data_IF_091272386799
#
_entry.id   IF_091272386799
#
_cell.length_a   1.000
_cell.length_b   1.000
_cell.length_c   1.000
_cell.angle_alpha   90.00
_cell.angle_beta   90.00
_cell.angle_gamma   90.00
#
_symmetry.space_group_name_H-M   'P 1'
#
loop_
_entity.id
_entity.type
_entity.pdbx_description
1 polymer ?
#
# COMPACT_ATOMS: atom_id res chain seq x y z
N UNK A 1 -13.81 -19.80 6.52
CA UNK A 1 -12.38 -19.64 5.48
C UNK A 1 -11.79 -18.79 5.30
N UNK A 2 -10.91 -18.66 6.20
CA UNK A 2 -9.95 -17.57 6.02
C UNK A 2 -8.68 -17.71 5.66
N UNK A 3 -8.48 -17.91 4.50
CA UNK A 3 -6.93 -18.13 4.06
C UNK A 3 -6.20 -16.54 4.65
N UNK A 4 -6.11 -16.06 4.94
CA UNK A 4 -5.13 -15.10 5.45
C UNK A 4 -4.42 -15.15 6.16
N UNK A 5 -3.10 -15.15 6.51
CA UNK A 5 -2.95 -15.24 7.42
C UNK A 5 -2.72 -13.62 8.57
N UNK A 6 -2.18 -13.11 9.94
CA UNK A 6 -2.70 -11.97 10.17
C UNK A 6 -1.92 -10.72 9.88
N UNK A 7 -2.37 -9.96 9.68
CA UNK A 7 -1.92 -8.84 9.01
C UNK A 7 -0.46 -8.37 9.98
N UNK A 8 0.53 -8.03 9.31
CA UNK A 8 2.24 -7.74 10.02
C UNK A 8 2.35 -6.25 9.53
N UNK A 9 2.11 -5.39 10.18
CA UNK A 9 2.63 -4.34 10.37
C UNK A 9 3.43 -4.13 9.65
N UNK A 10 4.00 -3.29 8.76
CA UNK A 10 5.49 -2.66 8.53
C UNK A 10 6.13 -1.70 8.98
N UNK A 11 6.99 -1.10 9.44
CA UNK A 11 7.30 -0.08 9.86
C UNK A 11 7.18 0.46 10.95
N UNK A 12 6.73 -0.27 11.80
CA UNK A 12 6.53 0.47 13.25
C UNK A 12 7.37 1.36 13.89
N UNK A 13 8.32 2.16 13.82
CA UNK A 13 9.35 2.98 14.23
C UNK A 13 9.28 4.48 14.18
N UNK A 14 8.93 4.89 15.12
CA UNK A 14 8.45 6.43 15.60
C UNK A 14 8.37 7.49 14.47
N UNK A 15 7.28 8.37 14.38
CA UNK A 15 6.92 9.66 14.29
C UNK A 15 5.74 9.60 13.43
N UNK A 16 4.75 10.26 13.20
CA UNK A 16 3.40 11.11 12.57
C UNK A 16 3.43 10.93 11.07
N UNK A 17 3.52 9.45 11.03
CA UNK A 17 2.92 8.98 9.22
C UNK A 17 1.73 9.17 9.46
N UNK A 18 1.17 10.00 8.50
CA UNK A 18 -0.51 9.79 8.39
C UNK A 18 -0.54 8.54 7.23
N UNK A 19 0.26 7.63 6.97
CA UNK A 19 -0.16 6.47 6.44
C UNK A 19 0.35 5.13 7.03
N UNK A 20 -0.17 4.20 7.08
CA UNK A 20 0.25 2.73 8.00
C UNK A 20 0.23 1.56 6.90
N UNK A 21 0.96 1.00 7.11
CA UNK A 21 1.68 -0.12 6.27
C UNK A 21 1.67 -1.38 6.35
N UNK A 22 1.04 -2.23 6.08
CA UNK A 22 0.45 -3.48 6.68
C UNK A 22 1.40 -4.67 5.33
N UNK A 23 1.69 -5.69 5.42
CA UNK A 23 1.79 -6.88 4.75
C UNK A 23 0.68 -8.13 5.72
N UNK A 24 0.51 -8.71 4.01
CA UNK A 24 -0.64 -9.86 4.35
C UNK A 24 -0.13 -10.90 3.02
N UNK A 25 0.31 -12.32 3.83
CA UNK A 25 0.88 -12.95 3.43
C UNK A 25 -0.35 -13.97 3.14
N UNK A 26 -0.55 -14.78 1.68
CA UNK A 26 -1.28 -15.72 1.41
C UNK A 26 -1.12 -16.10 0.79
N UNK A 27 -2.02 -17.45 0.53
CA UNK A 27 -1.14 -19.04 0.05
C UNK A 27 -0.50 -18.76 -1.03
N UNK A 28 -0.59 -17.68 -2.09
CA UNK A 28 -0.22 -17.68 -3.66
C UNK A 28 0.04 -16.52 -3.62
N UNK A 29 0.46 -15.49 -2.87
CA UNK A 29 1.04 -14.34 -2.79
C UNK A 29 1.19 -13.02 -1.73
N UNK A 30 2.06 -12.27 -1.58
CA UNK A 30 2.23 -11.38 -0.80
C UNK A 30 1.59 -10.28 -1.03
N UNK A 31 1.07 -9.45 -0.38
CA UNK A 31 0.19 -8.12 -0.86
C UNK A 31 0.59 -7.36 0.11
N UNK A 32 1.23 -5.64 0.05
CA UNK A 32 1.29 -4.49 0.71
C UNK A 32 -0.19 -3.74 0.82
N UNK A 33 -0.60 -3.66 1.86
CA UNK A 33 -1.71 -2.83 2.14
C UNK A 33 -1.34 -1.32 2.96
N UNK A 34 -1.56 0.06 2.12
CA UNK A 34 -1.18 1.32 2.80
C UNK A 34 -2.91 1.67 3.29
N UNK A 35 -2.99 2.21 4.29
CA UNK A 35 -3.58 2.66 4.93
C UNK A 35 -3.68 4.10 5.51
N UNK A 36 -4.39 5.20 4.87
CA UNK A 36 -3.91 6.79 4.90
C UNK A 36 -4.93 7.52 5.68
N UNK A 37 -4.52 7.53 6.78
CA UNK A 37 -4.86 8.53 8.02
C UNK A 37 -6.12 10.11 7.43
N UNK A 38 -7.74 10.20 8.10
CA UNK A 38 -8.32 11.15 6.64
C UNK A 38 -8.24 12.22 7.13
N UNK A 39 -7.16 12.78 6.89
CA UNK A 39 -6.28 14.47 7.34
C UNK A 39 -6.71 15.23 6.01
N UNK A 40 -6.56 14.72 4.46
CA UNK A 40 -7.00 15.58 2.84
C UNK A 40 -7.32 14.16 2.25
N UNK A 41 -8.86 13.94 2.66
CA UNK A 41 -9.14 12.94 1.57
C UNK A 41 -8.91 13.28 0.12
N UNK A 42 -9.32 11.59 -0.85
CA UNK A 42 -9.39 11.61 -1.86
C UNK A 42 -8.20 11.76 -2.75
N UNK A 43 -7.29 12.82 -2.70
CA UNK A 43 -6.02 13.16 -3.73
C UNK A 43 -5.63 12.34 -3.37
N UNK A 44 -4.70 11.63 -2.00
CA UNK A 44 -3.48 11.26 -2.20
C UNK A 44 -3.78 9.53 -2.57
N UNK A 45 -4.78 8.84 -2.65
CA UNK A 45 -4.19 7.41 -3.17
C UNK A 45 -4.32 7.43 -4.42
N UNK A 46 -5.55 8.44 -5.00
CA UNK A 46 -5.72 8.38 -6.39
C UNK A 46 -3.86 8.53 -7.33
N UNK A 47 -3.37 9.81 -6.45
CA UNK A 47 -2.41 10.45 -7.33
C UNK A 47 -1.19 9.47 -7.34
N UNK A 48 -0.96 8.54 -6.48
CA UNK A 48 -0.15 6.90 -5.65
C UNK A 48 -0.63 6.57 -6.69
N UNK A 49 -1.43 5.74 -7.06
CA UNK A 49 -1.83 4.65 -7.83
C UNK A 49 -1.30 5.56 -9.65
N UNK A 50 -2.07 6.50 -10.10
CA UNK A 50 -1.62 7.25 -11.19
C UNK A 50 -0.45 7.58 -11.57
N UNK A 51 0.83 7.77 -10.72
CA UNK A 51 2.03 7.81 -10.74
C UNK A 51 2.50 6.42 -10.77
N UNK A 52 2.09 5.28 -9.86
CA UNK A 52 2.70 4.46 -10.92
C UNK A 52 2.32 3.75 -12.12
N UNK A 53 1.30 4.09 -12.18
CA UNK A 53 1.13 3.67 -13.90
C UNK A 53 1.73 4.35 -14.74
N UNK A 54 1.88 5.62 -14.04
CA UNK A 54 2.60 6.70 -15.12
C UNK A 54 4.14 6.17 -15.36
N UNK A 55 4.81 5.78 -14.05
CA UNK A 55 6.07 5.50 -14.34
C UNK A 55 6.23 4.05 -14.86
N UNK A 56 4.92 3.04 -14.96
CA UNK A 56 5.24 1.90 -15.45
C UNK A 56 5.02 2.59 -16.98
N UNK A 57 4.15 2.97 -17.27
CA UNK A 57 4.20 3.43 -18.96
C UNK A 57 5.65 3.75 -19.35
N UNK A 58 6.44 4.68 -18.86
CA UNK A 58 7.40 5.28 -19.36
C UNK A 58 9.41 4.77 -19.36
N UNK A 59 8.30 3.84 -17.97
CA UNK A 59 10.21 2.89 -17.95
C UNK A 59 9.91 1.24 -17.42
N UNK A 60 11.35 0.65 -17.58
CA UNK A 60 11.44 -0.34 -17.35
C UNK A 60 11.64 -0.90 -15.57
N UNK A 61 11.41 0.04 -15.28
CA UNK A 61 11.61 -0.22 -13.52
C UNK A 61 10.52 -0.91 -13.08
N UNK A 62 10.67 -1.85 -12.19
CA UNK A 62 10.10 -2.50 -11.12
C UNK A 62 9.10 -1.53 -10.34
N UNK A 63 7.98 -1.58 -11.08
CA UNK A 63 6.99 -0.70 -10.17
C UNK A 63 5.89 -1.64 -9.65
N UNK A 64 5.38 -1.33 -7.88
CA UNK A 64 4.64 -2.57 -8.03
C UNK A 64 2.81 -2.23 -8.43
N UNK A 65 2.72 -3.20 -8.89
CA UNK A 65 0.77 -3.39 -9.28
C UNK A 65 0.04 -3.33 -8.33
N UNK A 66 -0.84 -2.19 -8.55
CA UNK A 66 -1.88 -1.73 -8.01
C UNK A 66 -2.84 -2.83 -7.82
N UNK A 67 -3.34 -3.71 -6.97
CA UNK A 67 -4.65 -4.97 -6.87
C UNK A 67 -6.30 -4.06 -6.49
N UNK A 68 -5.92 -3.36 -5.73
CA UNK A 68 -7.22 -2.40 -5.43
C UNK A 68 -6.84 -1.57 -4.71
N UNK A 69 -7.57 -0.09 -4.67
CA UNK A 69 -7.71 0.80 -3.61
C UNK A 69 -8.96 1.43 -3.43
N UNK A 70 -9.20 2.05 -2.25
CA UNK A 70 -10.30 2.94 -2.39
C UNK A 70 -9.91 4.23 -1.80
N UNK A 71 -10.42 5.27 -2.31
CA UNK A 71 -9.53 6.50 -1.90
C UNK A 71 -11.24 7.09 -1.27
N UNK A 72 -12.05 6.42 -0.95
CA UNK A 72 -13.30 7.33 0.11
C UNK A 72 -13.19 6.88 1.30
N UNK A 73 -13.27 7.53 2.07
CA UNK A 73 -13.14 7.48 3.42
C UNK A 73 -14.34 6.71 3.71
N UNK A 74 -15.94 6.81 3.17
CA UNK A 74 -17.02 6.21 3.07
C UNK A 74 -16.60 4.74 2.70
N UNK A 75 -15.71 3.45 3.62
CA UNK A 75 -15.86 2.29 2.96
C UNK A 75 -15.51 1.44 4.97
N UNK A 76 -15.92 0.08 4.64
CA UNK A 76 -15.32 -0.93 5.59
C UNK A 76 -14.28 -0.64 6.68
N UNK A 77 -13.31 0.15 6.17
CA UNK A 77 -11.70 -0.39 6.37
C UNK A 77 -12.20 1.70 7.57
N UNK A 78 -13.28 2.75 6.88
CA UNK A 78 -13.02 3.81 7.74
C UNK A 78 -12.04 4.73 7.27
N UNK A 79 -11.13 4.38 6.03
CA UNK A 79 -9.80 5.04 5.94
C UNK A 79 -9.57 5.15 4.28
N UNK A 80 -8.70 6.16 3.81
CA UNK A 80 -7.86 5.46 2.14
C UNK A 80 -7.23 4.35 2.03
N UNK A 81 -7.55 3.36 1.63
CA UNK A 81 -6.66 2.11 1.29
C UNK A 81 -5.81 1.89 -0.08
N UNK A 82 -4.67 1.42 0.17
CA UNK A 82 -4.02 0.84 -1.57
C UNK A 82 -3.67 -0.59 -1.44
N UNK A 83 -4.27 -1.59 -1.88
CA UNK A 83 -3.62 -2.86 -2.18
C UNK A 83 -2.73 -3.24 -2.88
N UNK A 84 -1.14 -3.27 -3.40
CA UNK A 84 -0.45 -3.43 -3.91
C UNK A 84 0.67 -4.97 -3.53
N UNK A 85 0.71 -5.35 -4.76
CA UNK A 85 1.47 -6.32 -5.07
C UNK A 85 3.34 -6.02 -4.13
N UNK A 86 3.63 -7.02 -3.58
CA UNK A 86 4.84 -6.93 -2.44
C UNK A 86 6.13 -7.22 -3.72
N UNK A 87 7.00 -6.65 -3.42
CA UNK A 87 7.76 -6.23 -4.61
C UNK A 87 9.21 -7.03 -3.70
N UNK A 88 9.73 -7.55 -3.80
CA UNK A 88 11.01 -8.31 -2.92
C UNK A 88 11.96 -7.40 -3.16
N UNK A 89 12.42 -7.05 -1.91
CA UNK A 89 13.80 -5.96 -2.04
C UNK A 89 14.43 -5.47 -0.35
N UNK A 90 15.34 -4.67 -0.36
CA UNK A 90 15.52 -4.33 0.67
C UNK A 90 15.90 -2.93 0.38
N UNK A 91 15.64 -1.77 1.68
CA UNK A 91 15.54 -0.19 1.25
C UNK A 91 16.82 -0.19 1.33
N UNK A 92 17.00 0.85 0.28
CA UNK A 92 18.04 1.87 0.00
C UNK A 92 18.77 2.90 0.88
N UNK A 93 19.15 2.76 1.97
CA UNK A 93 19.43 3.94 2.26
C UNK A 93 19.27 3.78 4.44
N UNK A 94 18.71 2.46 4.61
CA UNK A 94 19.04 1.49 6.06
C UNK A 94 20.29 1.12 6.87
N UNK A 95 21.78 2.03 6.55
CA UNK A 95 22.77 1.77 6.92
C UNK A 95 23.43 2.53 7.83
#
# INVERSE_FOLDING_TARGET
MSQCGPPVAIGLQNQTSYARVYSFQLPTCSVIDRLVAPVKPIFKTENEVTAMDFVRSLTSLLVPTVNAYCSEANNPVGVEWLLKEHIPGVEMGAA
#
